data_IF_054609091721
#
_entry.id   IF_054609091721
#
_cell.length_a   1.000
_cell.length_b   1.000
_cell.length_c   1.000
_cell.angle_alpha   90.00
_cell.angle_beta   90.00
_cell.angle_gamma   90.00
#
_symmetry.space_group_name_H-M   'P 1'
#
loop_
_entity.id
_entity.type
_entity.pdbx_description
1 polymer ?
#
# COMPACT_ATOMS: atom_id res chain seq x y z
N UNK A 1 8.54 -3.66 -10.12
CA UNK A 1 9.44 -5.12 -10.10
C UNK A 1 10.25 -5.40 -9.11
N UNK A 2 11.49 -4.54 -8.70
CA UNK A 2 12.71 -4.66 -7.75
C UNK A 2 11.48 -5.35 -6.37
N UNK A 3 10.47 -4.54 -5.34
CA UNK A 3 9.91 -4.97 -4.67
C UNK A 3 9.15 -6.65 -4.56
N UNK A 4 8.87 -7.00 -5.47
CA UNK A 4 7.98 -7.79 -5.63
C UNK A 4 9.42 -9.32 -5.53
N UNK A 5 9.85 -8.84 -6.24
CA UNK A 5 11.80 -9.97 -6.04
C UNK A 5 12.15 -10.28 -5.07
N UNK A 6 12.61 -9.13 -4.15
CA UNK A 6 12.89 -9.10 -3.05
C UNK A 6 11.70 -9.87 -1.84
N UNK A 7 10.81 -9.60 -2.21
CA UNK A 7 9.58 -9.75 -0.93
C UNK A 7 9.32 -11.63 -1.46
N UNK A 8 9.42 -12.22 -2.75
CA UNK A 8 9.43 -13.67 -2.84
C UNK A 8 11.34 -14.51 -2.40
N UNK A 9 12.05 -13.39 -2.27
CA UNK A 9 13.49 -14.23 -1.84
C UNK A 9 13.29 -14.00 -0.06
N UNK A 10 12.67 -13.07 0.48
CA UNK A 10 12.58 -12.60 1.71
C UNK A 10 12.02 -14.09 2.24
N UNK A 11 10.56 -14.82 1.94
CA UNK A 11 9.96 -14.95 1.92
C UNK A 11 9.96 -16.77 2.31
N UNK A 12 11.14 -16.87 1.04
CA UNK A 12 11.47 -18.35 0.90
C UNK A 12 12.78 -18.26 1.83
N UNK A 13 13.46 -17.39 2.36
CA UNK A 13 14.50 -17.48 2.95
C UNK A 13 14.26 -17.53 4.51
N UNK A 14 13.09 -16.75 4.88
CA UNK A 14 12.86 -16.71 6.22
C UNK A 14 11.40 -17.57 6.40
N UNK A 15 10.84 -18.53 5.52
CA UNK A 15 10.19 -19.39 6.03
C UNK A 15 8.36 -18.57 6.20
N UNK A 16 8.25 -17.39 5.50
CA UNK A 16 6.98 -16.60 5.18
C UNK A 16 6.01 -17.60 4.06
N UNK A 17 4.44 -17.78 4.53
CA UNK A 17 4.28 -18.48 3.53
C UNK A 17 3.44 -17.74 2.40
N UNK A 18 3.50 -17.96 1.59
CA UNK A 18 3.35 -17.88 0.44
C UNK A 18 2.92 -18.46 -1.36
N UNK A 19 2.64 -17.96 -2.33
CA UNK A 19 2.16 -18.78 -3.34
C UNK A 19 2.20 -18.27 -4.42
N UNK A 20 2.97 -18.54 -5.67
CA UNK A 20 2.75 -18.00 -6.69
C UNK A 20 1.05 -18.68 -7.60
N UNK A 21 0.14 -17.47 -7.77
CA UNK A 21 -0.97 -18.11 -7.97
C UNK A 21 -1.32 -17.93 -9.48
N UNK A 22 -0.80 -16.36 -10.15
CA UNK A 22 -1.01 -16.08 -11.17
C UNK A 22 -2.41 -15.23 -10.59
N UNK A 23 -2.68 -14.25 -11.91
CA UNK A 23 -3.75 -13.84 -11.98
C UNK A 23 -4.23 -13.45 -13.20
N UNK A 24 -5.62 -13.57 -13.38
CA UNK A 24 -6.06 -13.15 -14.44
C UNK A 24 -6.98 -11.64 -14.25
N UNK A 25 -7.11 -11.28 -15.54
CA UNK A 25 -7.44 -9.32 -15.27
C UNK A 25 -8.50 -9.63 -16.65
N UNK A 26 -10.14 -9.93 -16.13
CA UNK A 26 -10.48 -10.14 -17.31
C UNK A 26 -12.02 -9.31 -17.66
N UNK A 27 -12.11 -9.51 -19.05
CA UNK A 27 -12.88 -8.37 -20.04
C UNK A 27 -14.30 -9.06 -20.43
N UNK A 28 -15.24 -8.28 -20.30
CA UNK A 28 -16.66 -8.54 -20.56
C UNK A 28 -16.99 -8.05 -21.80
N UNK A 29 -16.53 -6.57 -22.08
CA UNK A 29 -16.73 -5.89 -23.27
C UNK A 29 -15.53 -5.29 -24.36
N UNK A 30 -15.54 -4.75 -25.51
CA UNK A 30 -14.70 -4.92 -26.38
C UNK A 30 -13.87 -3.55 -25.26
N UNK A 31 -14.57 -2.42 -25.08
CA UNK A 31 -13.62 -1.62 -24.12
C UNK A 31 -12.73 -1.77 -23.06
N UNK A 32 -13.50 -2.87 -22.21
CA UNK A 32 -12.30 -3.39 -21.42
C UNK A 32 -11.25 -4.11 -21.93
N UNK A 33 -11.54 -4.90 -23.12
CA UNK A 33 -10.37 -5.37 -23.47
C UNK A 33 -9.43 -4.52 -24.36
N UNK A 34 -9.78 -3.67 -25.27
CA UNK A 34 -8.81 -2.12 -25.37
C UNK A 34 -8.25 -1.80 -24.43
N UNK A 35 -8.84 -1.50 -23.21
CA UNK A 35 -7.89 -1.29 -21.89
C UNK A 35 -6.73 -2.05 -21.37
N UNK A 36 -7.09 -3.53 -21.57
CA UNK A 36 -6.09 -4.82 -21.09
C UNK A 36 -4.86 -4.38 -22.20
N UNK A 37 -5.30 -4.35 -23.49
CA UNK A 37 -4.30 -3.89 -24.72
C UNK A 37 -3.40 -2.89 -24.21
N UNK A 38 -3.97 -1.86 -23.85
CA UNK A 38 -2.96 -0.96 -23.50
C UNK A 38 -2.35 -1.21 -22.36
N UNK A 39 -2.49 -1.88 -21.38
CA UNK A 39 -1.69 -2.63 -19.92
C UNK A 39 -0.73 -3.41 -20.34
N UNK A 40 -1.01 -4.41 -21.64
CA UNK A 40 -0.07 -5.37 -21.90
C UNK A 40 0.92 -4.83 -22.89
N UNK A 41 0.95 -3.78 -24.03
CA UNK A 41 1.88 -3.03 -24.23
C UNK A 41 2.74 -2.49 -23.26
N UNK A 42 2.19 -1.44 -22.00
CA UNK A 42 2.79 -1.06 -21.24
C UNK A 42 3.43 -2.13 -20.54
N UNK A 43 3.19 -3.34 -20.01
CA UNK A 43 4.02 -4.25 -19.56
C UNK A 43 5.41 -4.92 -19.91
N UNK A 44 4.71 -5.24 -21.24
CA UNK A 44 5.78 -6.23 -22.08
C UNK A 44 7.01 -5.19 -23.01
N UNK A 45 6.61 -3.62 -23.33
CA UNK A 45 7.22 -3.34 -23.79
C UNK A 45 8.34 -1.90 -23.12
N UNK A 46 7.39 -1.39 -21.99
CA UNK A 46 8.41 -0.37 -21.17
C UNK A 46 8.59 -0.94 -19.67
N UNK A 47 8.02 -1.91 -19.18
CA UNK A 47 8.41 -2.26 -18.01
C UNK A 47 8.91 -3.59 -17.98
N UNK A 48 8.77 -4.61 -18.92
CA UNK A 48 9.39 -5.71 -18.85
C UNK A 48 8.71 -6.70 -18.12
N UNK A 49 7.19 -6.30 -17.54
CA UNK A 49 5.97 -6.75 -16.74
C UNK A 49 5.98 -8.23 -17.77
N UNK A 50 6.28 -9.59 -17.20
CA UNK A 50 5.48 -10.91 -18.09
C UNK A 50 4.06 -10.85 -17.77
N UNK A 51 3.59 -10.58 -18.88
CA UNK A 51 2.02 -10.88 -19.35
C UNK A 51 1.42 -11.31 -19.96
N UNK A 52 0.25 -12.63 -20.61
CA UNK A 52 0.37 -12.73 -21.62
C UNK A 52 -1.59 -12.56 -21.86
N UNK A 53 -1.83 -12.76 -23.15
CA UNK A 53 -2.66 -12.83 -23.61
C UNK A 53 -3.79 -14.38 -23.55
N UNK A 54 -4.60 -14.50 -23.27
CA UNK A 54 -5.75 -15.43 -22.57
C UNK A 54 -7.27 -15.74 -23.31
N UNK A 55 -7.00 -16.13 -24.64
CA UNK A 55 -7.79 -16.54 -24.98
C UNK A 55 -9.55 -16.81 -24.18
N UNK A 56 -10.81 -16.23 -25.02
CA UNK A 56 -12.18 -16.65 -24.34
C UNK A 56 -12.00 -18.72 -23.84
N UNK A 57 -11.44 -18.95 -24.99
CA UNK A 57 -11.59 -20.66 -25.16
C UNK A 57 -10.81 -20.92 -24.23
N UNK A 58 -9.76 -20.58 -23.69
CA UNK A 58 -8.84 -21.15 -23.00
C UNK A 58 -9.30 -20.67 -21.50
N UNK A 59 -10.04 -19.92 -20.87
CA UNK A 59 -10.75 -19.24 -20.00
C UNK A 59 -11.64 -20.47 -19.50
N UNK A 60 -12.46 -20.68 -20.84
CA UNK A 60 -13.37 -22.22 -20.72
C UNK A 60 -12.89 -23.45 -20.21
N UNK A 61 -11.84 -23.42 -20.97
CA UNK A 61 -11.31 -24.87 -20.43
C UNK A 61 -10.73 -25.11 -19.54
N UNK A 62 -10.07 -23.96 -18.66
CA UNK A 62 -10.05 -24.53 -17.28
C UNK A 62 -10.82 -25.06 -16.67
N UNK A 63 -12.17 -24.65 -16.38
CA UNK A 63 -13.43 -25.09 -16.15
C UNK A 63 -13.29 -24.58 -14.53
N UNK A 64 -13.19 -23.28 -14.47
CA UNK A 64 -13.23 -22.66 -13.23
C UNK A 64 -14.94 -22.18 -13.34
N UNK A 65 -15.72 -21.99 -14.11
CA UNK A 65 -16.50 -20.98 -14.09
C UNK A 65 -16.45 -19.62 -14.12
N UNK A 66 -14.90 -19.16 -14.17
CA UNK A 66 -14.93 -17.71 -14.97
C UNK A 66 -15.44 -17.41 -16.46
N UNK A 67 -15.96 -16.14 -16.06
CA UNK A 67 -16.45 -15.39 -17.49
C UNK A 67 -15.21 -14.43 -18.10
N UNK A 68 -14.71 -14.37 -19.31
CA UNK A 68 -14.40 -13.41 -20.25
C UNK A 68 -14.42 -13.37 -21.14
N UNK A 69 -15.60 -13.00 -21.81
CA UNK A 69 -15.72 -13.09 -23.12
C UNK A 69 -15.35 -12.25 -24.07
N UNK A 70 -14.46 -11.44 -23.84
CA UNK A 70 -13.13 -11.18 -24.59
C UNK A 70 -11.80 -11.23 -24.02
N UNK A 71 -12.03 -11.95 -23.35
CA UNK A 71 -10.52 -12.68 -23.18
C UNK A 71 -10.13 -12.03 -21.87
N UNK A 72 -8.68 -12.56 -21.56
CA UNK A 72 -7.88 -12.09 -19.95
C UNK A 72 -6.56 -11.80 -20.20
N UNK A 73 -6.04 -10.91 -19.30
CA UNK A 73 -5.03 -10.83 -19.23
C UNK A 73 -4.35 -11.54 -18.55
N UNK A 74 -2.99 -12.07 -18.67
CA UNK A 74 -2.69 -13.31 -17.18
C UNK A 74 -1.19 -12.37 -17.05
N UNK A 75 -1.14 -12.17 -15.51
CA UNK A 75 -0.07 -11.73 -14.47
C UNK A 75 0.59 -13.19 -14.25
N UNK A 76 1.52 -14.08 -14.64
CA UNK A 76 1.67 -15.29 -14.10
C UNK A 76 2.62 -15.60 -13.17
N UNK A 77 2.97 -13.89 -12.87
CA UNK A 77 4.41 -13.62 -11.66
C UNK A 77 3.17 -13.13 -10.55
N UNK A 78 2.07 -12.97 -10.66
CA UNK A 78 1.60 -12.01 -9.00
C UNK A 78 1.55 -13.31 -8.30
N UNK A 79 0.99 -13.54 -7.01
CA UNK A 79 0.71 -14.25 -5.94
C UNK A 79 0.16 -13.83 -4.77
N UNK A 80 0.84 -14.38 -3.66
CA UNK A 80 -0.40 -13.89 -2.52
C UNK A 80 0.72 -14.46 -1.01
N UNK A 81 0.80 -13.47 0.08
CA UNK A 81 1.56 -14.03 0.99
C UNK A 81 1.34 -13.86 2.25
N UNK A 82 1.24 -14.76 3.39
CA UNK A 82 1.01 -14.71 4.84
C UNK A 82 1.62 -12.60 4.93
N UNK A 83 0.81 -12.00 5.23
CA UNK A 83 1.19 -10.75 5.43
C UNK A 83 1.64 -10.42 7.23
N UNK A 84 0.76 -11.26 7.85
CA UNK A 84 1.14 -11.73 9.13
C UNK A 84 2.84 -11.51 9.24
N UNK A 85 2.72 -13.17 8.87
CA UNK A 85 4.03 -13.41 8.95
C UNK A 85 5.22 -12.91 8.74
N UNK A 86 4.61 -12.15 7.51
CA UNK A 86 6.05 -11.07 6.72
C UNK A 86 6.29 -10.42 7.72
N UNK A 87 5.44 -9.39 8.58
CA UNK A 87 5.35 -8.90 9.75
C UNK A 87 6.30 -8.75 10.90
N UNK A 88 5.93 -10.41 11.08
CA UNK A 88 6.73 -10.99 12.11
C UNK A 88 8.20 -11.35 12.15
N UNK A 89 8.62 -11.62 11.32
CA UNK A 89 9.61 -12.08 10.49
C UNK A 89 10.67 -10.63 10.45
N UNK A 90 10.37 -9.91 10.12
CA UNK A 90 10.59 -8.25 9.61
C UNK A 90 10.93 -7.88 10.85
N UNK A 91 10.58 -8.15 12.02
CA UNK A 91 10.24 -7.65 13.35
C UNK A 91 11.12 -8.57 14.09
N UNK A 92 11.33 -10.00 13.75
CA UNK A 92 12.31 -10.56 14.64
C UNK A 92 13.73 -10.47 14.28
N UNK A 93 13.84 -10.22 12.89
CA UNK A 93 14.80 -9.52 12.01
C UNK A 93 15.48 -8.76 12.59
N UNK A 94 14.67 -7.02 12.80
CA UNK A 94 15.06 -5.74 13.46
C UNK A 94 15.53 -6.28 14.87
N UNK A 95 14.51 -6.86 15.82
CA UNK A 95 14.94 -7.69 17.47
C UNK A 95 16.32 -7.94 17.63
N UNK A 96 16.48 -8.83 16.57
CA UNK A 96 18.02 -9.47 16.47
C UNK A 96 18.66 -8.60 16.05
N UNK A 97 18.89 -7.48 15.18
CA UNK A 97 20.04 -6.63 14.84
C UNK A 97 20.17 -5.71 15.90
N UNK A 98 19.20 -5.70 17.15
CA UNK A 98 19.61 -4.85 18.24
C UNK A 98 18.33 -3.57 18.15
N UNK A 99 17.39 -3.84 17.45
CA UNK A 99 16.24 -2.77 17.24
C UNK A 99 15.12 -2.76 18.33
N UNK A 100 14.34 -1.95 19.01
CA UNK A 100 13.73 -1.71 19.81
C UNK A 100 12.38 -1.23 19.24
N UNK A 101 11.23 -2.19 19.52
CA UNK A 101 9.58 -2.41 19.53
C UNK A 101 9.17 -1.82 20.74
N UNK A 102 8.70 -0.56 20.39
CA UNK A 102 7.94 0.24 21.32
C UNK A 102 6.16 -0.04 21.48
N UNK A 103 5.66 -0.93 21.55
CA UNK A 103 4.32 -0.62 21.53
C UNK A 103 3.64 0.20 22.76
N UNK A 104 2.39 0.48 22.20
CA UNK A 104 1.25 1.80 22.97
C UNK A 104 2.08 3.01 23.34
N UNK A 105 2.85 3.20 22.42
CA UNK A 105 3.82 4.64 22.91
C UNK A 105 4.04 5.70 21.67
N UNK A 106 2.32 6.22 21.04
CA UNK A 106 2.28 7.57 20.45
C UNK A 106 3.19 8.53 20.36
N UNK A 107 3.98 9.20 19.45
CA UNK A 107 4.84 10.31 19.40
C UNK A 107 3.55 11.53 19.30
N UNK A 108 4.07 12.32 20.23
CA UNK A 108 2.59 13.26 20.74
C UNK A 108 3.38 14.69 19.99
N UNK A 109 4.75 14.79 20.06
CA UNK A 109 5.33 15.93 19.54
C UNK A 109 6.70 15.35 19.22
N UNK A 110 7.60 16.07 17.83
CA UNK A 110 8.60 15.98 17.18
C UNK A 110 9.23 17.64 17.22
N UNK A 111 10.83 17.75 17.93
CA UNK A 111 10.88 18.66 17.97
C UNK A 111 12.67 18.71 17.03
N UNK A 112 13.06 19.27 15.98
CA UNK A 112 14.39 19.89 15.50
C UNK A 112 15.55 20.22 16.27
N UNK A 113 16.53 19.43 16.42
CA UNK A 113 17.43 20.04 17.30
C UNK A 113 18.34 20.68 16.37
N UNK A 114 19.01 21.29 16.75
CA UNK A 114 20.13 22.53 15.81
C UNK A 114 19.20 22.77 14.36
N UNK A 115 20.03 23.70 13.73
CA UNK A 115 19.06 24.39 12.43
C UNK A 115 18.24 25.83 12.51
N UNK A 116 18.38 26.45 12.57
CA UNK A 116 17.69 27.73 13.19
C UNK A 116 18.24 29.01 13.00
N UNK A 117 17.99 30.27 11.99
CA UNK A 117 18.92 31.84 12.84
C UNK A 117 18.05 32.17 14.00
N UNK A 118 19.12 31.75 15.12
CA UNK A 118 18.41 32.53 16.13
C UNK A 118 17.66 33.95 16.59
N UNK A 119 16.91 33.68 17.22
CA UNK A 119 16.66 35.38 17.86
C UNK A 119 18.07 35.28 19.02
N UNK A 120 19.19 36.28 18.61
CA UNK A 120 20.06 36.52 19.63
C UNK A 120 20.94 37.86 18.89
N UNK A 121 20.64 39.20 19.58
CA UNK A 121 21.09 40.44 18.66
C UNK A 121 22.80 40.28 18.84
N UNK A 122 23.55 40.36 17.42
CA UNK A 122 24.67 40.53 17.49
C UNK A 122 24.87 40.55 15.84
N UNK A 123 25.40 42.02 15.92
CA UNK A 123 25.52 42.54 14.44
C UNK A 123 26.79 42.48 14.32
N UNK A 124 26.91 41.36 12.89
CA UNK A 124 28.14 41.40 12.17
C UNK A 124 27.70 40.54 10.90
N UNK A 125 27.36 41.58 9.69
CA UNK A 125 26.90 41.09 8.85
C UNK A 125 28.12 40.57 7.36
N UNK A 126 28.25 39.74 7.29
CA UNK A 126 29.67 39.29 6.15
C UNK A 126 29.62 37.71 6.33
N UNK A 127 28.47 36.79 6.23
CA UNK A 127 29.11 35.12 5.47
C UNK A 127 27.77 34.88 4.92
N UNK A 128 27.45 34.58 3.86
CA UNK A 128 26.58 34.16 3.17
C UNK A 128 26.43 32.33 2.91
N UNK A 129 26.39 32.24 4.58
CA UNK A 129 26.18 30.97 4.62
C UNK A 129 24.54 30.22 4.54
N UNK A 130 24.11 29.46 3.96
CA UNK A 130 22.71 29.23 4.01
C UNK A 130 22.27 28.94 5.00
N UNK A 131 21.22 29.04 5.87
CA UNK A 131 20.58 28.35 7.24
C UNK A 131 20.90 27.13 7.35
N UNK A 132 21.76 26.50 8.24
CA UNK A 132 21.60 25.01 8.73
C UNK A 132 19.99 24.31 8.22
N UNK A 133 20.18 23.30 8.12
CA UNK A 133 18.71 22.78 7.93
C UNK A 133 18.23 22.28 9.00
N UNK A 134 16.80 22.69 9.72
CA UNK A 134 16.45 21.79 10.83
C UNK A 134 16.61 20.24 11.05
N UNK A 135 17.36 19.98 12.35
CA UNK A 135 17.31 18.90 12.94
C UNK A 135 18.71 18.74 12.46
N UNK A 136 19.66 19.33 12.45
CA UNK A 136 21.16 19.10 12.01
C UNK A 136 21.94 18.66 12.97
N UNK A 137 21.15 18.32 14.21
CA UNK A 137 21.79 18.22 15.31
C UNK A 137 20.43 16.70 15.85
N UNK A 138 20.12 16.05 15.27
CA UNK A 138 19.01 14.97 15.52
C UNK A 138 17.57 15.76 15.73
N UNK A 139 16.93 14.79 16.43
CA UNK A 139 15.58 15.02 16.78
C UNK A 139 15.11 14.81 18.19
N UNK A 140 14.30 15.36 18.86
CA UNK A 140 13.92 15.19 19.87
C UNK A 140 12.12 14.55 20.05
N UNK A 141 11.72 13.37 20.64
CA UNK A 141 10.43 12.92 20.02
C UNK A 141 9.70 13.09 21.66
N UNK A 142 8.68 13.23 22.29
CA UNK A 142 8.00 13.28 23.32
C UNK A 142 7.05 12.19 22.83
N UNK A 143 6.83 11.52 23.38
CA UNK A 143 6.44 10.03 23.67
C UNK A 143 5.84 9.77 24.84
N UNK A 144 4.23 9.17 24.68
CA UNK A 144 3.27 8.81 25.27
C UNK A 144 3.09 7.52 25.96
N UNK A 145 3.20 7.14 26.96
CA UNK A 145 2.91 5.80 27.06
C UNK A 145 1.16 5.60 27.24
N UNK A 146 0.64 4.66 26.44
CA UNK A 146 -0.73 5.13 26.58
C UNK A 146 -1.61 4.19 27.38
N UNK A 147 -0.84 3.42 28.66
CA UNK A 147 -1.65 2.55 29.42
C UNK A 147 -1.45 3.36 30.65
N UNK A 148 -0.50 4.60 31.01
CA UNK A 148 0.08 5.13 32.03
C UNK A 148 -0.29 6.58 31.78
N UNK A 149 -0.53 7.12 30.83
CA UNK A 149 -0.81 8.24 29.93
C UNK A 149 0.92 9.27 30.34
N UNK A 150 1.61 8.83 31.17
CA UNK A 150 3.24 9.31 31.21
C UNK A 150 3.53 10.06 29.96
N UNK A 151 4.50 10.90 29.65
CA UNK A 151 5.25 11.74 28.78
C UNK A 151 6.89 10.99 28.99
N UNK A 152 7.50 10.34 27.87
CA UNK A 152 8.94 10.37 28.18
C UNK A 152 9.70 11.18 27.03
N UNK A 153 10.44 11.42 26.92
CA UNK A 153 11.37 12.16 25.62
C UNK A 153 12.65 11.16 25.14
N UNK A 154 12.70 10.94 24.17
CA UNK A 154 13.52 10.24 23.51
C UNK A 154 14.40 11.52 22.27
N UNK A 155 15.39 10.81 22.13
CA UNK A 155 15.89 11.56 20.85
C UNK A 155 16.64 11.07 19.81
N UNK A 156 17.35 11.28 18.64
CA UNK A 156 17.32 10.40 17.38
C UNK A 156 18.17 11.08 16.51
N UNK A 157 19.00 10.53 15.68
CA UNK A 157 19.97 11.63 14.58
C UNK A 157 18.61 10.93 13.40
N UNK A 158 18.02 10.46 13.21
CA UNK A 158 17.10 10.34 12.21
C UNK A 158 15.61 10.24 12.49
N UNK A 159 14.55 10.11 11.28
CA UNK A 159 13.50 9.69 11.67
C UNK A 159 13.21 9.42 10.41
N UNK A 160 12.00 8.28 10.42
CA UNK A 160 11.26 7.52 8.90
C UNK A 160 9.82 7.87 9.47
N UNK A 161 9.48 8.67 9.03
CA UNK A 161 7.73 8.57 8.96
C UNK A 161 7.43 7.65 8.19
N UNK A 162 6.98 6.51 8.64
CA UNK A 162 6.35 5.08 8.11
C UNK A 162 5.17 4.71 9.01
N UNK A 163 4.40 5.87 9.43
CA UNK A 163 3.41 6.04 10.38
C UNK A 163 1.66 6.00 9.78
N UNK A 164 1.73 5.15 8.24
CA UNK A 164 0.82 4.66 7.86
C UNK A 164 -0.45 5.62 7.49
N UNK A 165 -1.56 5.00 8.02
CA UNK A 165 -2.42 6.65 8.09
C UNK A 165 -2.92 7.54 9.09
N UNK A 166 -1.84 7.80 10.10
CA UNK A 166 -1.27 9.04 10.84
C UNK A 166 0.04 9.37 10.09
N UNK A 167 0.19 8.84 9.19
CA UNK A 167 1.57 9.71 8.48
C UNK A 167 1.39 11.40 8.56
N UNK A 168 0.44 11.67 7.84
CA UNK A 168 0.06 13.17 7.93
C UNK A 168 0.41 13.56 9.14
N UNK A 169 -0.31 13.13 10.47
CA UNK A 169 -0.59 13.78 11.03
C UNK A 169 1.11 13.98 12.02
N UNK A 170 2.04 12.99 11.54
CA UNK A 170 3.14 12.89 12.57
C UNK A 170 4.36 14.14 11.60
N UNK A 171 3.75 13.89 9.98
CA UNK A 171 4.11 14.97 9.38
C UNK A 171 4.10 16.19 9.56
N UNK A 172 2.66 16.42 9.63
CA UNK A 172 2.29 17.98 10.74
C UNK A 172 2.85 18.41 11.49
N UNK A 173 3.05 17.21 12.81
CA UNK A 173 4.25 18.22 13.72
C UNK A 173 5.16 19.14 13.56
N UNK A 174 5.99 18.56 12.48
CA UNK A 174 7.01 19.43 12.16
C UNK A 174 7.28 20.60 11.07
N UNK A 175 5.84 20.47 10.05
CA UNK A 175 5.85 21.44 9.14
C UNK A 175 5.08 22.63 9.55
N UNK A 176 5.87 23.81 8.67
CA UNK A 176 4.64 25.29 8.27
C UNK A 176 3.09 24.74 8.25
N UNK A 177 2.46 25.29 8.56
CA UNK A 177 0.53 25.21 8.00
C UNK A 177 0.30 24.90 6.63
N UNK A 178 1.19 25.88 5.87
CA UNK A 178 1.36 25.92 4.29
C UNK A 178 1.71 24.87 3.70
N UNK A 179 2.61 23.95 4.10
CA UNK A 179 3.31 22.56 3.91
C UNK A 179 2.23 21.50 4.80
N UNK A 180 1.48 21.56 5.09
CA UNK A 180 0.57 20.53 5.87
C UNK A 180 0.25 19.64 4.81
N UNK A 181 -0.25 18.53 4.56
CA UNK A 181 -1.06 18.02 4.05
C UNK A 181 -2.12 16.81 5.10
N UNK A 182 -3.13 16.66 4.05
CA UNK A 182 -4.16 15.79 4.69
C UNK A 182 -4.24 14.76 3.87
N UNK A 183 -4.85 13.49 4.78
CA UNK A 183 -4.80 12.18 3.69
C UNK A 183 -6.90 12.02 3.90
N UNK A 184 -7.17 11.12 3.08
CA UNK A 184 -8.03 10.40 2.60
C UNK A 184 -8.18 9.38 2.68
N UNK A 185 -9.43 9.37 3.35
CA UNK A 185 -9.59 7.30 4.14
C UNK A 185 -10.83 6.60 2.80
N UNK A 186 -10.15 5.86 2.03
CA UNK A 186 -10.98 5.17 1.36
C UNK A 186 -10.54 3.85 1.90
N UNK A 187 -12.06 2.90 2.76
CA UNK A 187 -12.08 1.94 3.35
C UNK A 187 -12.60 1.16 1.64
N UNK A 188 -11.92 -0.53 2.43
CA UNK A 188 -12.42 -1.51 1.41
C UNK A 188 -13.24 -2.48 1.85
N UNK A 189 -14.41 -2.55 1.87
CA UNK A 189 -14.94 -3.85 2.41
C UNK A 189 -14.55 -5.27 1.63
N UNK A 190 -14.59 -6.26 2.72
CA UNK A 190 -14.45 -7.77 1.97
C UNK A 190 -15.52 -8.58 2.37
N UNK A 191 -15.63 -9.71 1.52
CA UNK A 191 -16.96 -10.59 2.02
C UNK A 191 -15.94 -11.98 1.53
N UNK A 192 -15.84 -12.78 2.54
CA UNK A 192 -15.49 -14.58 2.74
C UNK A 192 -16.91 -14.76 1.58
N UNK A 193 -15.88 -16.18 0.87
CA UNK A 193 -17.02 -17.06 0.27
C UNK A 193 -16.69 -18.78 0.73
N UNK A 194 -18.08 -19.25 1.43
CA UNK A 194 -17.83 -20.89 2.30
C UNK A 194 -18.83 -21.22 1.53
N UNK A 195 -19.73 -21.74 0.24
CA UNK A 195 -19.29 -22.67 -0.77
C UNK A 195 -18.48 -23.58 -1.37
N UNK A 196 -18.68 -24.78 -1.39
CA UNK A 196 -17.49 -25.58 -2.21
C UNK A 196 -17.22 -25.06 -3.73
N UNK A 197 -18.01 -24.82 -4.13
CA UNK A 197 -18.16 -24.28 -5.43
C UNK A 197 -18.62 -22.77 -6.02
N UNK A 198 -18.07 -22.23 -6.49
CA UNK A 198 -16.71 -22.74 -8.01
C UNK A 198 -15.71 -22.32 -6.80
N UNK A 199 -14.60 -23.51 -7.64
CA UNK A 199 -13.30 -23.58 -7.15
C UNK A 199 -11.97 -22.39 -8.40
N UNK A 200 -11.77 -21.71 -7.88
CA UNK A 200 -10.85 -20.59 -8.59
C UNK A 200 -9.44 -20.78 -7.92
N UNK A 201 -8.31 -21.17 -8.61
CA UNK A 201 -6.58 -21.22 -8.86
C UNK A 201 -5.82 -20.39 -8.77
N UNK A 202 -6.96 -19.11 -8.98
CA UNK A 202 -5.50 -17.83 -9.46
C UNK A 202 -7.00 -16.70 -8.54
N UNK A 203 -6.20 -15.74 -8.86
CA UNK A 203 -7.00 -14.35 -8.56
C UNK A 203 -7.38 -14.09 -9.98
N UNK A 204 -8.58 -13.48 -9.58
CA UNK A 204 -9.26 -13.04 -10.65
C UNK A 204 -10.02 -11.46 -10.48
N UNK A 205 -9.42 -10.55 -11.57
CA UNK A 205 -9.99 -9.01 -11.55
C UNK A 205 -10.95 -8.54 -12.75
N UNK A 206 -11.77 -7.98 -12.44
CA UNK A 206 -12.43 -7.08 -13.30
C UNK A 206 -11.65 -6.40 -14.22
N UNK A 207 -11.33 -6.28 -15.21
CA UNK A 207 -10.49 -5.18 -15.85
C UNK A 207 -11.56 -3.46 -15.56
N UNK A 208 -10.61 -2.74 -15.60
CA UNK A 208 -10.53 -1.30 -15.46
C UNK A 208 -11.86 -0.71 -15.99
N UNK A 209 -13.05 -0.38 -15.82
CA UNK A 209 -13.78 0.85 -16.50
C UNK A 209 -13.76 2.06 -16.49
N UNK A 210 -13.48 2.64 -17.60
CA UNK A 210 -13.50 4.02 -18.28
C UNK A 210 -14.16 4.78 -17.30
N UNK A 211 -14.11 5.65 -16.56
CA UNK A 211 -14.81 6.22 -15.87
C UNK A 211 -14.66 6.23 -14.30
N UNK A 212 -14.70 4.90 -14.14
CA UNK A 212 -15.11 4.08 -12.52
C UNK A 212 -13.82 4.26 -11.51
N UNK A 213 -13.82 4.80 -10.90
CA UNK A 213 -12.84 5.32 -9.74
C UNK A 213 -12.27 4.19 -8.96
N UNK A 214 -12.29 3.04 -9.25
CA UNK A 214 -11.64 1.93 -8.69
C UNK A 214 -11.86 0.52 -9.29
N UNK A 215 -10.59 -0.42 -8.94
CA UNK A 215 -10.36 -1.75 -10.10
C UNK A 215 -11.71 -2.55 -10.02
N UNK A 216 -13.04 -2.49 -9.53
CA UNK A 216 -14.10 -3.61 -9.22
C UNK A 216 -13.91 -4.31 -8.19
N UNK A 217 -14.70 -4.92 -7.84
CA UNK A 217 -14.36 -6.25 -7.05
C UNK A 217 -13.70 -7.41 -7.19
N UNK A 218 -12.69 -7.48 -6.68
CA UNK A 218 -11.72 -8.55 -6.77
C UNK A 218 -12.29 -10.03 -6.47
N UNK A 219 -11.52 -10.80 -7.21
CA UNK A 219 -11.40 -12.29 -6.75
C UNK A 219 -10.04 -12.54 -5.95
N UNK A 220 -9.84 -12.95 -4.25
CA UNK A 220 -8.55 -13.18 -4.30
C UNK A 220 -8.75 -14.69 -3.03
N UNK A 221 -7.29 -15.25 -2.92
CA UNK A 221 -7.16 -16.52 -2.63
C UNK A 221 -6.52 -16.27 -1.00
N UNK A 222 -7.38 -16.85 -0.04
CA UNK A 222 -6.10 -17.38 1.21
C UNK A 222 -4.93 -18.53 0.44
N UNK A 223 -3.97 -18.73 1.88
CA UNK A 223 -2.80 -19.77 1.49
C UNK A 223 -3.79 -21.39 1.67
N UNK A 224 -4.81 -21.53 2.33
CA UNK A 224 -5.54 -22.76 2.33
C UNK A 224 -6.75 -22.93 0.82
N UNK A 225 -7.13 -21.75 0.16
CA UNK A 225 -7.67 -21.67 -1.12
C UNK A 225 -8.96 -21.15 -1.03
N UNK A 226 -8.92 -21.02 0.20
CA UNK A 226 -10.45 -20.28 0.23
C UNK A 226 -10.85 -18.48 -0.66
N UNK A 227 -11.80 -18.46 -1.04
CA UNK A 227 -11.92 -17.46 -1.89
C UNK A 227 -12.63 -16.25 -1.15
N UNK A 228 -12.14 -15.47 -1.27
CA UNK A 228 -12.42 -13.60 -0.71
C UNK A 228 -12.92 -12.83 -1.83
N UNK A 229 -13.97 -11.80 -1.92
CA UNK A 229 -14.10 -10.85 -2.84
C UNK A 229 -13.84 -9.54 -2.25
N UNK A 230 -13.58 -8.37 -2.83
CA UNK A 230 -13.28 -7.42 -2.56
C UNK A 230 -12.16 -6.51 -3.00
N UNK A 231 -11.39 -5.63 -2.44
CA UNK A 231 -12.42 -4.88 -1.42
C UNK A 231 -13.41 -3.78 -2.96
N UNK A 232 -14.08 -3.09 -2.59
CA UNK A 232 -15.21 -2.20 -2.84
C UNK A 232 -14.42 -0.78 -2.69
N UNK A 233 -14.77 0.48 -2.49
CA UNK A 233 -14.45 1.60 -2.37
C UNK A 233 -15.34 2.54 -1.68
N UNK A 234 -15.14 2.84 -0.38
CA UNK A 234 -15.93 3.38 0.52
C UNK A 234 -15.09 4.79 1.30
N UNK A 235 -15.52 5.97 1.08
CA UNK A 235 -14.69 7.43 1.83
C UNK A 235 -15.53 6.80 3.18
N UNK A 236 -14.43 7.39 4.27
CA UNK A 236 -14.56 7.25 5.50
C UNK A 236 -14.20 8.51 5.98
N UNK A 237 -14.57 9.63 6.63
CA UNK A 237 -13.71 10.36 7.44
C UNK A 237 -13.34 10.25 8.57
N UNK A 238 -12.71 8.96 8.99
CA UNK A 238 -12.08 8.10 10.14
C UNK A 238 -11.30 6.85 9.77
N UNK A 239 -10.22 7.20 10.16
CA UNK A 239 -8.99 6.00 10.02
C UNK A 239 -9.52 4.59 10.95
N UNK A 240 -10.41 4.75 11.41
CA UNK A 240 -10.31 3.77 12.68
C UNK A 240 -11.96 3.14 12.16
N UNK A 241 -12.73 3.80 11.06
CA UNK A 241 -13.52 3.00 11.04
C UNK A 241 -13.29 1.56 9.69
N UNK A 242 -13.08 0.68 10.74
CA UNK A 242 -12.87 -0.53 10.51
C UNK A 242 -13.94 -1.32 10.50
N UNK A 243 -15.45 -1.32 10.63
CA UNK A 243 -16.63 -1.81 10.17
C UNK A 243 -16.73 -2.03 8.95
N UNK A 244 -16.97 -3.42 8.61
CA UNK A 244 -17.98 -3.63 7.12
C UNK A 244 -18.94 -3.33 7.45
N UNK A 245 -19.38 -2.38 6.40
CA UNK A 245 -20.29 -2.28 5.52
C UNK A 245 -21.47 -3.01 4.41
N UNK A 246 -21.60 -4.24 5.81
CA UNK A 246 -23.03 -5.08 5.26
C UNK A 246 -23.70 -4.50 4.05
N UNK A 247 -24.58 -3.59 3.98
CA UNK A 247 -25.15 -3.53 3.23
C UNK A 247 -25.12 -3.19 1.64
N UNK A 248 -23.45 -2.80 1.45
CA UNK A 248 -22.69 -2.96 0.12
C UNK A 248 -22.39 -4.16 -0.41
N UNK A 249 -22.78 -5.73 0.35
CA UNK A 249 -22.95 -6.34 -0.26
C UNK A 249 -23.65 -7.13 -1.63
N UNK A 250 -24.69 -6.39 -1.73
CA UNK A 250 -25.45 -6.38 -2.89
C UNK A 250 -25.31 -6.19 -4.24
N UNK A 251 -24.64 -4.49 -4.08
CA UNK A 251 -23.81 -4.50 -4.82
C UNK A 251 -22.31 -5.38 -5.43
N UNK A 252 -21.58 -5.93 -4.48
CA UNK A 252 -20.09 -6.26 -4.88
C UNK A 252 -20.87 -8.08 -5.36
N UNK A 253 -21.97 -8.54 -5.18
CA UNK A 253 -22.59 -9.58 -6.10
C UNK A 253 -22.93 -9.30 -7.28
N UNK A 254 -23.28 -8.41 -7.38
CA UNK A 254 -23.75 -8.21 -8.58
C UNK A 254 -22.58 -7.64 -9.77
N UNK A 255 -21.34 -7.21 -9.36
CA UNK A 255 -20.31 -6.97 -9.80
C UNK A 255 -19.24 -8.65 -9.76
N UNK A 256 -18.95 -9.28 -8.65
CA UNK A 256 -18.65 -10.61 -8.83
C UNK A 256 -19.80 -11.57 -9.87
N UNK A 257 -20.67 -11.74 -9.84
CA UNK A 257 -21.54 -12.31 -10.87
C UNK A 257 -21.00 -11.93 -12.22
N UNK A 258 -20.62 -11.01 -12.59
CA UNK A 258 -20.34 -10.56 -14.27
C UNK A 258 -19.22 -11.50 -14.68
N UNK A 259 -18.11 -11.67 -13.78
CA UNK A 259 -16.79 -12.64 -14.31
C UNK A 259 -17.04 -13.86 -13.31
N UNK A 260 -17.74 -14.17 -12.29
CA UNK A 260 -18.04 -15.63 -11.68
C UNK A 260 -19.41 -15.69 -11.63
N UNK A 261 -19.99 -16.15 -12.57
CA UNK A 261 -21.71 -16.23 -12.95
C UNK A 261 -22.15 -17.23 -11.61
N UNK A 262 -21.11 -18.21 -11.26
CA UNK A 262 -21.76 -19.54 -10.58
C UNK A 262 -21.47 -19.33 -8.87
N UNK A 263 -21.33 -17.85 -8.29
CA UNK A 263 -21.47 -17.57 -7.12
C UNK A 263 -22.64 -17.26 -6.77
N UNK A 264 -22.93 -18.20 -5.58
CA UNK A 264 -24.17 -18.15 -4.75
C UNK A 264 -23.99 -17.26 -3.72
N UNK A 265 -24.23 -15.90 -3.63
CA UNK A 265 -24.98 -14.98 -3.17
C UNK A 265 -25.32 -15.19 -1.22
N UNK A 266 -26.10 -15.88 -1.28
CA UNK A 266 -26.23 -17.07 0.33
C UNK A 266 -25.19 -17.58 0.75
N UNK A 267 -24.14 -17.60 0.36
CA UNK A 267 -22.79 -18.26 0.58
C UNK A 267 -21.78 -17.04 0.96
N UNK A 268 -22.02 -15.48 0.80
CA UNK A 268 -21.16 -14.21 1.17
C UNK A 268 -21.65 -14.28 2.39
N UNK A 269 -20.43 -13.99 3.05
CA UNK A 269 -20.67 -12.99 4.38
C UNK A 269 -19.86 -12.25 4.27
N UNK A 270 -19.96 -10.78 5.36
CA UNK A 270 -19.12 -10.04 5.75
C UNK A 270 -17.83 -10.75 6.19
N UNK A 271 -16.36 -9.85 5.79
CA UNK A 271 -15.43 -10.60 6.50
C UNK A 271 -14.46 -9.36 7.06
N UNK A 272 -13.97 -8.56 6.78
CA UNK A 272 -12.88 -7.60 6.85
C UNK A 272 -12.93 -6.50 6.37
N UNK A 273 -12.55 -5.15 6.98
CA UNK A 273 -11.94 -4.13 5.85
C UNK A 273 -11.04 -3.84 6.54
N UNK A 274 -10.30 -2.18 5.28
CA UNK A 274 -9.13 -1.93 5.59
C UNK A 274 -9.42 -0.68 5.03
N UNK A 275 -8.35 0.28 5.39
CA UNK A 275 -8.43 1.97 4.82
C UNK A 275 -7.13 1.95 3.90
N UNK A 276 -7.04 2.94 2.80
CA UNK A 276 -5.95 2.93 2.05
C UNK A 276 -5.59 4.20 2.57
N UNK A 277 -4.45 5.04 3.06
CA UNK A 277 -4.28 6.31 2.98
C UNK A 277 -3.85 6.99 1.63
N UNK A 278 -5.00 7.88 1.47
CA UNK A 278 -5.01 8.50 -0.23
C UNK A 278 -4.83 10.33 0.38
N UNK A 279 -3.38 10.31 -1.05
CA UNK A 279 -3.35 11.89 -0.75
C UNK A 279 -4.18 12.85 -1.63
N UNK A 280 -5.49 12.49 -2.70
CA UNK A 280 -6.53 13.18 -3.05
C UNK A 280 -7.53 12.24 -2.86
N UNK A 281 -8.70 13.12 -2.65
CA UNK A 281 -9.98 12.39 -2.70
C UNK A 281 -9.89 12.62 -4.16
N UNK A 282 -10.71 10.48 -4.68
CA UNK A 282 -10.98 10.36 -5.94
C UNK A 282 -10.30 9.51 -6.49
N UNK A 283 -10.32 8.26 -6.92
CA UNK A 283 -9.12 7.23 -7.68
C UNK A 283 -7.85 7.70 -8.36
N UNK A 284 -7.05 6.46 -7.68
CA UNK A 284 -6.00 7.16 -8.75
C UNK A 284 -6.01 6.26 -10.29
N UNK A 285 -6.86 5.71 -10.67
CA UNK A 285 -7.00 4.56 -11.57
C UNK A 285 -8.35 5.54 -12.90
N UNK A 286 -8.29 5.72 -13.65
CA UNK A 286 -9.27 6.53 -14.48
C UNK A 286 -10.39 7.84 -14.44
N UNK A 287 -9.46 9.09 -13.72
CA UNK A 287 -10.05 9.91 -13.57
C UNK A 287 -9.65 10.89 -14.63
N UNK A 288 -8.23 10.62 -15.60
CA UNK A 288 -7.68 11.84 -16.65
C UNK A 288 -6.54 12.42 -15.49
N UNK A 289 -6.99 12.99 -14.55
CA UNK A 289 -6.52 13.48 -13.58
C UNK A 289 -5.04 12.61 -12.81
N UNK A 290 -3.96 13.30 -12.98
CA UNK A 290 -2.48 12.66 -13.11
C UNK A 290 -2.62 11.64 -11.71
N UNK A 291 -2.27 10.19 -11.70
CA UNK A 291 -1.48 9.35 -10.89
C UNK A 291 -0.99 10.10 -9.85
N UNK A 292 -1.54 9.40 -8.35
CA UNK A 292 -0.93 10.56 -7.06
C UNK A 292 0.14 9.18 -6.37
N UNK A 293 1.59 9.19 -7.26
CA UNK A 293 2.39 7.90 -6.33
C UNK A 293 2.63 8.26 -4.82
N UNK A 294 2.93 7.46 -4.54
CA UNK A 294 3.76 7.65 -3.07
C UNK A 294 4.42 8.93 -2.79
N UNK A 295 4.58 9.20 -1.82
CA UNK A 295 5.37 10.57 -1.18
C UNK A 295 6.75 9.57 -0.43
N UNK A 296 7.61 9.40 -1.18
CA UNK A 296 9.02 8.99 -0.58
C UNK A 296 10.24 9.66 -0.89
N UNK A 297 10.52 10.60 -0.02
CA UNK A 297 11.73 11.49 0.21
C UNK A 297 12.09 12.32 1.32
N UNK A 298 13.50 12.95 1.65
CA UNK A 298 13.76 13.35 2.59
C UNK A 298 12.75 14.68 2.59
N UNK A 299 12.55 15.40 3.52
CA UNK A 299 11.92 16.62 3.72
C UNK A 299 12.13 17.70 3.63
N UNK A 300 12.46 18.99 2.85
CA UNK A 300 12.93 19.73 2.45
C UNK A 300 13.31 20.55 3.57
N UNK A 301 14.47 21.43 3.67
CA UNK A 301 14.40 22.13 4.77
C UNK A 301 15.17 21.09 6.49
N UNK A 302 14.86 20.01 6.43
CA UNK A 302 14.66 19.11 7.29
C UNK A 302 15.96 18.03 7.55
N UNK A 303 16.78 17.88 7.68
CA UNK A 303 17.89 16.76 8.23
C UNK A 303 17.26 15.28 8.73
N UNK A 304 18.02 14.62 8.16
CA UNK A 304 17.56 13.28 8.76
C UNK A 304 16.09 12.71 8.49
N UNK A 305 15.26 13.90 8.16
CA UNK A 305 13.68 12.90 7.99
C UNK A 305 13.55 12.91 6.76
N UNK A 306 13.14 11.46 7.10
CA UNK A 306 12.08 10.63 5.69
C UNK A 306 10.73 10.68 5.41
N UNK A 307 9.91 11.19 4.61
CA UNK A 307 8.05 10.92 4.72
C UNK A 307 8.03 9.90 3.76
N UNK A 308 7.21 8.99 4.18
CA UNK A 308 6.32 7.64 3.57
C UNK A 308 5.35 8.00 3.49
N UNK A 309 4.30 8.74 2.84
CA UNK A 309 3.13 9.44 2.95
C UNK A 309 2.34 8.78 1.82
N UNK A 310 1.26 8.56 1.74
CA UNK A 310 -0.03 7.68 0.79
C UNK A 310 0.19 6.60 0.42
N UNK A 311 0.86 5.78 1.65
CA UNK A 311 1.26 4.32 0.78
C UNK A 311 0.06 3.65 1.04
N UNK A 312 -0.31 3.05 -0.50
CA UNK A 312 -1.11 2.45 -0.44
C UNK A 312 -0.89 1.03 -0.97
N UNK A 313 -1.96 0.66 -1.76
CA UNK A 313 -1.31 -0.67 -2.51
C UNK A 313 -0.56 -0.21 -3.97
N UNK A 314 0.12 -0.81 -4.19
CA UNK A 314 1.05 -2.25 -3.91
C UNK A 314 2.16 -1.82 -2.91
N UNK A 315 1.53 -0.94 -1.87
CA UNK A 315 2.62 -0.70 -0.54
C UNK A 315 3.62 -2.11 0.30
N UNK A 316 2.94 -3.21 0.18
CA UNK A 316 3.20 -4.51 0.63
C UNK A 316 4.07 -4.92 -0.29
N UNK A 317 3.76 -5.06 -1.33
CA UNK A 317 4.74 -5.81 -2.31
C UNK A 317 5.92 -5.12 -2.42
N UNK A 318 6.00 -3.41 -2.21
CA UNK A 318 7.41 -2.54 -2.53
C UNK A 318 7.85 -2.37 -1.41
N UNK A 319 7.37 -2.67 -0.14
CA UNK A 319 8.05 -2.28 1.11
C UNK A 319 9.25 -2.94 1.21
N UNK A 320 9.93 -3.92 0.96
CA UNK A 320 11.59 -3.77 0.66
C UNK A 320 12.08 -3.31 0.01
N UNK A 321 11.80 -3.20 -0.92
CA UNK A 321 12.31 -2.01 -1.67
C UNK A 321 11.99 -0.71 -1.87
N UNK A 322 11.17 -0.09 -0.76
CA UNK A 322 11.15 1.07 -0.59
C UNK A 322 11.94 1.35 0.96
N UNK A 323 12.05 0.13 1.55
CA UNK A 323 13.28 0.54 2.45
C UNK A 323 14.74 0.37 1.86
N UNK A 324 15.16 -0.35 1.22
CA UNK A 324 16.56 -0.10 0.12
C UNK A 324 16.31 1.97 -0.05
N UNK A 325 15.41 2.33 -0.57
CA UNK A 325 15.05 3.78 -1.03
C UNK A 325 15.58 4.66 0.35
N UNK A 326 14.61 4.27 1.14
CA UNK A 326 14.71 5.13 2.81
C UNK A 326 16.50 4.82 3.02
N UNK A 327 17.37 3.73 2.81
CA UNK A 327 18.84 3.46 2.90
C UNK A 327 19.16 4.75 2.06
N UNK A 328 18.69 4.12 1.08
CA UNK A 328 19.93 4.91 -0.33
C UNK A 328 19.51 7.14 0.44
N UNK A 329 18.74 7.49 0.53
CA UNK A 329 17.76 8.99 1.00
C UNK A 329 18.47 9.29 2.02
N UNK A 330 19.26 8.17 2.99
CA UNK A 330 19.58 8.68 4.46
C UNK A 330 21.58 8.71 4.32
N UNK A 331 21.66 7.36 3.79
CA UNK A 331 23.28 7.27 3.78
C UNK A 331 23.41 7.60 2.30
N UNK A 332 22.81 7.67 1.18
CA UNK A 332 23.67 7.40 -0.01
C UNK A 332 23.99 6.04 -0.84
N UNK A 333 24.44 5.90 -2.07
CA UNK A 333 24.12 4.71 -1.99
C UNK A 333 25.38 3.81 -1.29
N UNK A 334 24.68 2.64 -0.62
CA UNK A 334 25.78 2.14 -0.83
C UNK A 334 25.64 0.73 -1.72
N UNK A 335 27.21 0.72 -1.87
CA UNK A 335 27.52 -0.09 -3.15
C UNK A 335 27.38 -2.01 -2.32
N UNK A 336 26.53 -2.59 -3.09
CA UNK A 336 26.42 -3.59 -2.40
C UNK A 336 27.83 -4.45 -2.16
N UNK A 337 28.42 -5.05 -1.11
CA UNK A 337 29.39 -5.70 -0.55
C UNK A 337 29.34 -7.03 -0.77
#
# INVERSE_FOLDING_TARGET
MRGKQLLYGFCAAHGVGHRRTGKWIVAQTRAQREALERIERLCSGELGVPVRWVGDGEVRRAGEGVRAEEGALESPTTGIVDAHGLMVALQGLFEDAGGVVALNSPVTAITPLGGGGGGGGGCDASSSSSPSPKGSAGWELAVRDAATGETSTITAETIINAAGLGAADVHNMIVPPERRTRLHYAKGNYFSYAAPLPRVSRLIYPAPEPGAGGLGTHLTLDLGGRMRFGPDVEWVESPEDLAVNGARMADAVAEIQKYLPGVDASCLAPDYAGIRPKLSPGGAVGTGKGFNDFIIRMEDGYAGWVNLLGIESPGLTSSLAIGEEVERLLYGSVTPS
#
